data_IF_990068466487
#
_entry.id   IF_990068466487
#
_cell.length_a   1.000
_cell.length_b   1.000
_cell.length_c   1.000
_cell.angle_alpha   90.00
_cell.angle_beta   90.00
_cell.angle_gamma   90.00
#
_symmetry.space_group_name_H-M   'P 1'
#
loop_
_entity.id
_entity.type
_entity.pdbx_description
1 polymer ?
#
# COMPACT_ATOMS: atom_id res chain seq x y z
N UNK A 1 13.89 6.69 -4.99
CA UNK A 1 14.27 5.16 -4.28
C UNK A 1 15.18 4.50 -4.89
N UNK A 2 15.45 3.20 -3.81
CA UNK A 2 16.37 2.51 -4.71
C UNK A 2 15.78 1.50 -5.46
N UNK A 3 15.88 0.58 -6.14
CA UNK A 3 15.58 -0.35 -6.58
C UNK A 3 16.25 -1.79 -6.13
N UNK A 4 15.77 -2.20 -5.47
CA UNK A 4 16.97 -3.49 -4.65
C UNK A 4 16.46 -5.25 -5.01
N UNK A 5 17.09 -5.46 -5.30
CA UNK A 5 16.82 -7.38 -5.87
C UNK A 5 16.73 -8.11 -4.26
N UNK A 6 15.52 -9.50 -4.50
CA UNK A 6 15.17 -10.66 -3.84
C UNK A 6 14.84 -11.08 -4.63
N UNK A 7 15.31 -12.37 -3.84
CA UNK A 7 15.01 -13.95 -4.85
C UNK A 7 13.25 -14.27 -3.88
N UNK A 8 12.52 -15.18 -4.71
CA UNK A 8 11.77 -15.77 -4.32
C UNK A 8 11.96 -17.08 -3.73
N UNK A 9 11.24 -18.20 -3.15
CA UNK A 9 11.48 -19.55 -2.46
C UNK A 9 11.93 -20.55 -3.54
N UNK A 10 11.64 -20.21 -4.92
CA UNK A 10 12.09 -21.13 -5.88
C UNK A 10 13.36 -20.50 -6.91
N UNK A 11 14.01 -19.35 -5.81
CA UNK A 11 15.66 -18.69 -6.55
C UNK A 11 15.23 -18.00 -7.92
N UNK A 12 13.65 -17.91 -7.98
CA UNK A 12 13.50 -16.76 -9.05
C UNK A 12 13.90 -15.11 -8.63
N UNK A 13 14.95 -15.00 -9.50
CA UNK A 13 14.90 -13.17 -9.35
C UNK A 13 13.88 -12.22 -9.20
N UNK A 14 13.53 -11.39 -8.44
CA UNK A 14 12.81 -10.12 -8.23
C UNK A 14 13.35 -8.31 -8.54
N UNK A 15 12.51 -7.93 -9.01
CA UNK A 15 13.54 -6.37 -8.53
C UNK A 15 12.16 -6.24 -7.72
N UNK A 16 12.51 -4.92 -6.95
CA UNK A 16 11.61 -4.47 -5.80
C UNK A 16 11.99 -3.00 -4.86
N UNK A 17 10.92 -2.29 -5.05
CA UNK A 17 10.94 -1.11 -4.41
C UNK A 17 10.42 -1.30 -3.11
N UNK A 18 11.07 -1.18 -2.08
CA UNK A 18 10.85 -0.80 -0.55
C UNK A 18 10.44 0.27 0.23
N UNK A 19 9.32 0.29 0.78
CA UNK A 19 8.55 1.44 1.54
C UNK A 19 8.62 0.78 3.09
N UNK A 20 8.38 2.30 3.85
CA UNK A 20 8.42 2.10 4.76
C UNK A 20 6.32 2.33 5.19
N UNK A 21 5.65 2.23 6.10
CA UNK A 21 3.94 2.31 5.65
C UNK A 21 3.92 2.44 7.89
N UNK A 22 3.07 3.08 7.95
CA UNK A 22 2.43 3.45 9.83
C UNK A 22 2.46 2.44 9.93
N UNK A 23 1.36 1.40 9.45
CA UNK A 23 1.00 -0.07 10.20
C UNK A 23 1.80 -1.13 9.87
N UNK A 24 2.89 -1.20 8.84
CA UNK A 24 3.76 -2.33 8.47
C UNK A 24 4.99 -1.27 8.12
N UNK A 25 5.74 -1.75 9.20
CA UNK A 25 7.61 -1.68 9.18
C UNK A 25 7.69 -1.59 7.79
N UNK A 26 8.28 -2.96 7.20
CA UNK A 26 8.35 -3.01 5.59
C UNK A 26 7.57 -3.66 4.76
N UNK A 27 7.32 -2.88 3.43
CA UNK A 27 6.30 -3.04 2.54
C UNK A 27 7.10 -2.93 1.42
N UNK A 28 6.74 -4.11 0.16
CA UNK A 28 7.27 -4.22 -1.10
C UNK A 28 6.59 -3.77 -2.29
N UNK A 29 6.98 -3.43 -3.17
CA UNK A 29 6.44 -3.36 -4.39
C UNK A 29 6.97 -4.28 -5.59
N UNK A 30 6.88 -5.07 -6.28
CA UNK A 30 7.56 -5.63 -7.21
C UNK A 30 7.71 -4.41 -8.49
N UNK A 31 8.74 -4.50 -8.98
CA UNK A 31 8.91 -3.36 -9.94
C UNK A 31 7.84 -4.07 -11.17
N UNK A 32 8.12 -5.01 -11.75
CA UNK A 32 6.99 -5.34 -12.68
C UNK A 32 5.58 -4.99 -12.38
N UNK A 33 5.13 -5.66 -11.56
CA UNK A 33 3.82 -4.89 -10.95
C UNK A 33 3.68 -3.57 -11.10
N UNK A 34 4.35 -2.60 -10.22
CA UNK A 34 4.17 -0.85 -10.78
C UNK A 34 3.79 -0.70 -12.27
N UNK A 35 5.19 -0.90 -12.76
CA UNK A 35 5.01 -0.94 -14.15
C UNK A 35 4.36 -1.30 -15.31
N UNK A 36 3.58 -2.32 -15.13
CA UNK A 36 2.77 -2.95 -16.24
C UNK A 36 1.52 -3.12 -15.66
N UNK A 37 1.58 -2.79 -14.41
CA UNK A 37 -0.47 -2.69 -13.46
C UNK A 37 -0.67 -1.65 -13.01
N UNK A 38 0.03 -1.23 -12.28
CA UNK A 38 0.16 0.64 -11.48
C UNK A 38 -0.02 1.41 -12.49
N UNK A 39 1.47 1.56 -13.08
CA UNK A 39 1.41 3.33 -13.85
C UNK A 39 0.90 2.63 -15.03
N UNK A 40 0.44 1.80 -15.66
CA UNK A 40 -0.45 1.42 -16.60
C UNK A 40 -1.42 1.69 -16.90
N UNK A 41 -2.28 1.46 -15.42
CA UNK A 41 -3.84 1.94 -15.13
C UNK A 41 -4.18 2.79 -14.64
N UNK A 42 -3.20 3.60 -14.08
CA UNK A 42 -2.90 4.68 -12.93
C UNK A 42 -1.99 5.45 -13.01
N UNK A 43 -2.06 6.07 -14.22
CA UNK A 43 -0.62 6.85 -14.57
C UNK A 43 -0.16 8.03 -13.86
N UNK A 44 -1.85 8.74 -12.73
CA UNK A 44 -1.52 9.52 -11.95
C UNK A 44 0.01 9.38 -10.56
N UNK A 45 -0.41 7.70 -10.88
CA UNK A 45 0.42 6.66 -9.16
C UNK A 45 2.02 6.78 -9.39
N UNK A 46 2.72 7.75 -8.66
CA UNK A 46 3.99 7.42 -8.73
C UNK A 46 4.67 7.21 -7.32
N UNK A 47 5.96 6.39 -7.63
CA UNK A 47 6.58 5.81 -6.22
C UNK A 47 6.23 6.72 -4.87
N UNK A 48 6.64 8.11 -5.32
CA UNK A 48 6.25 8.88 -4.37
C UNK A 48 4.88 9.28 -3.12
N UNK A 49 3.72 9.06 -4.38
CA UNK A 49 2.83 9.11 -3.65
C UNK A 49 2.38 7.67 -3.12
N UNK A 50 2.97 6.54 -3.27
CA UNK A 50 2.60 5.36 -2.82
C UNK A 50 3.65 5.34 -1.71
N UNK A 51 4.90 6.14 -1.59
CA UNK A 51 5.20 6.23 -0.39
C UNK A 51 4.36 7.17 0.66
N UNK A 52 4.38 8.20 0.55
CA UNK A 52 3.32 9.48 1.12
C UNK A 52 2.22 8.49 1.97
N UNK A 53 1.13 8.26 1.05
CA UNK A 53 0.19 7.33 1.08
C UNK A 53 0.59 6.05 2.15
N UNK A 54 1.64 5.83 2.21
CA UNK A 54 2.11 4.53 2.95
C UNK A 54 2.46 4.71 5.25
N UNK A 55 3.09 5.75 4.60
CA UNK A 55 4.23 6.82 6.04
C UNK A 55 3.22 7.28 6.25
N UNK A 56 2.60 8.15 5.96
CA UNK A 56 1.11 9.31 6.62
C UNK A 56 -0.37 8.78 5.92
N UNK A 57 -1.20 8.03 6.24
CA UNK A 57 -2.55 7.74 5.71
C UNK A 57 -3.31 8.39 6.68
N UNK A 58 -4.15 8.91 5.83
CA UNK A 58 -5.27 9.80 6.78
C UNK A 58 -5.97 7.70 7.31
N UNK A 59 -6.29 7.37 6.71
CA UNK A 59 -7.06 5.93 6.75
C UNK A 59 -6.28 4.68 6.48
N UNK A 60 -6.19 3.93 7.65
CA UNK A 60 -6.17 2.12 7.16
C UNK A 60 -7.05 1.52 7.83
N UNK A 61 -7.63 0.70 6.64
CA UNK A 61 -8.15 -0.33 6.81
C UNK A 61 -8.19 -1.25 8.16
N UNK A 62 -8.78 -1.84 8.79
CA UNK A 62 -8.30 -2.34 9.70
C UNK A 62 -8.59 -4.26 8.97
N UNK A 63 -7.72 -5.50 9.28
CA UNK A 63 -7.81 -6.45 8.85
C UNK A 63 -9.31 -6.98 9.22
N UNK A 64 -9.89 -7.83 8.44
CA UNK A 64 -11.17 -9.22 8.94
C UNK A 64 -10.67 -10.21 8.63
N UNK A 65 -11.59 -10.91 9.10
CA UNK A 65 -11.46 -12.52 8.72
C UNK A 65 -11.63 -12.82 7.54
N UNK A 66 -12.64 -11.84 6.69
CA UNK A 66 -12.96 -12.20 5.35
C UNK A 66 -12.03 -11.46 4.19
N UNK A 67 -11.23 -10.72 4.86
CA UNK A 67 -10.16 -9.74 4.06
C UNK A 67 -9.59 -9.38 4.51
N UNK A 68 -8.30 -10.17 3.81
CA UNK A 68 -6.75 -10.39 4.65
C UNK A 68 -5.77 -8.63 3.84
N UNK A 69 -5.98 -8.05 3.12
CA UNK A 69 -5.71 -6.56 2.70
C UNK A 69 -5.84 -5.66 3.79
N UNK A 70 -4.67 -4.61 3.61
CA UNK A 70 -5.55 -3.74 4.32
C UNK A 70 -5.05 -2.46 3.16
N UNK A 71 -6.25 -1.65 3.25
CA UNK A 71 -5.99 -0.56 2.31
C UNK A 71 -5.58 1.31 3.25
N UNK A 72 -4.21 1.36 2.63
CA UNK A 72 -4.09 2.72 3.25
C UNK A 72 -4.53 3.91 2.25
N UNK A 73 -5.42 5.21 2.72
CA UNK A 73 -6.07 5.79 2.14
C UNK A 73 -5.13 7.29 2.49
N UNK A 74 -4.62 7.93 1.25
CA UNK A 74 -4.39 9.74 1.85
C UNK A 74 -5.00 10.19 0.82
N UNK A 75 -5.96 11.51 0.84
CA UNK A 75 -6.57 12.94 0.38
C UNK A 75 -5.07 13.91 0.05
N UNK A 76 -5.08 13.99 -1.21
CA UNK A 76 -4.33 14.76 -1.49
C UNK A 76 -5.08 15.36 -2.90
N UNK A 77 -5.03 16.78 -2.68
CA UNK A 77 -5.64 17.46 -3.39
C UNK A 77 -7.27 17.61 -2.95
N UNK A 78 -8.09 16.65 -4.61
CA UNK A 78 -9.21 16.52 -4.71
C UNK A 78 -8.95 15.09 -4.55
N UNK A 79 -8.41 14.44 -4.48
CA UNK A 79 -8.64 13.05 -5.07
C UNK A 79 -8.21 12.05 -3.52
N UNK A 80 -8.48 10.94 -3.61
CA UNK A 80 -8.43 10.27 -2.95
C UNK A 80 -7.46 8.92 -2.97
N UNK A 81 -6.23 8.93 -2.66
CA UNK A 81 -5.08 7.65 -3.25
C UNK A 81 -5.38 6.33 -2.50
N UNK A 82 -4.77 5.26 -2.99
CA UNK A 82 -5.43 4.27 -2.22
C UNK A 82 -4.01 3.19 -2.53
N UNK A 83 -3.53 2.60 -1.66
CA UNK A 83 -2.01 1.75 -1.63
C UNK A 83 -2.89 0.66 -0.74
N UNK A 84 -3.22 -0.69 -1.75
CA UNK A 84 -3.50 -1.77 -0.97
C UNK A 84 -2.33 -3.00 -0.70
N UNK A 85 -2.24 -3.41 0.64
CA UNK A 85 -1.50 -4.38 1.04
C UNK A 85 -1.74 -5.59 1.97
N UNK A 86 -0.80 -6.32 1.41
CA UNK A 86 -1.67 -7.85 1.65
C UNK A 86 -0.41 -8.38 2.23
N UNK A 87 -0.44 -9.95 2.34
CA UNK A 87 0.51 -10.84 2.75
C UNK A 87 0.51 -11.61 2.01
N UNK A 88 1.71 -11.72 1.36
CA UNK A 88 1.87 -13.01 0.64
C UNK A 88 2.18 -14.21 1.32
N UNK A 89 1.24 -15.46 1.06
CA UNK A 89 1.42 -16.70 1.84
C UNK A 89 2.70 -17.41 1.78
N UNK A 90 3.21 -17.07 0.45
CA UNK A 90 4.81 -17.76 0.06
C UNK A 90 5.92 -17.08 1.16
N UNK A 91 5.73 -15.45 1.67
CA UNK A 91 6.89 -14.91 2.11
C UNK A 91 6.58 -14.19 3.64
N UNK A 92 7.13 -15.25 4.52
CA UNK A 92 7.18 -14.94 5.60
C UNK A 92 7.22 -13.23 6.42
N UNK A 93 6.30 -12.53 6.79
CA UNK A 93 6.48 -11.38 7.50
C UNK A 93 7.11 -10.15 6.98
N UNK A 94 6.83 -10.46 5.25
CA UNK A 94 6.72 -9.39 4.29
C UNK A 94 5.56 -9.26 3.57
N UNK A 95 5.30 -7.66 3.64
CA UNK A 95 4.12 -7.69 3.30
C UNK A 95 3.91 -6.95 1.96
N UNK A 96 3.17 -6.84 0.57
CA UNK A 96 3.32 -6.72 -0.32
C UNK A 96 2.27 -5.64 -1.24
N UNK A 97 2.58 -4.98 -1.65
CA UNK A 97 1.42 -4.34 -2.80
C UNK A 97 0.94 -4.89 -3.46
N UNK A 98 -0.37 -5.05 -3.68
CA UNK A 98 -1.07 -5.44 -4.64
C UNK A 98 -1.56 -4.39 -5.57
N UNK A 99 -1.60 -3.58 -5.44
CA UNK A 99 -2.22 -2.26 -6.38
C UNK A 99 -1.78 -0.83 -5.69
N UNK A 100 -2.51 0.29 -6.78
CA UNK A 100 -2.26 1.68 -6.04
C UNK A 100 -2.98 2.16 -6.93
N UNK A 101 -3.94 3.11 -6.56
CA UNK A 101 -5.12 3.70 -7.49
C UNK A 101 -5.48 4.93 -7.12
N UNK A 102 -6.22 5.78 -7.74
CA UNK A 102 -6.96 6.86 -7.10
C UNK A 102 -8.22 6.84 -7.47
N UNK A 103 -9.42 7.71 -6.48
CA UNK A 103 -10.60 7.96 -6.87
C UNK A 103 -11.03 9.29 -6.23
N UNK A 104 -11.89 10.19 -6.67
CA UNK A 104 -12.36 11.19 -6.59
C UNK A 104 -13.83 10.93 -5.77
N UNK A 105 -14.13 9.92 -5.23
CA UNK A 105 -15.27 9.59 -4.71
C UNK A 105 -14.87 9.61 -2.64
N UNK A 106 -15.32 10.49 -2.26
CA UNK A 106 -14.93 9.58 -0.65
C UNK A 106 -15.48 8.88 0.11
N UNK A 107 -16.46 8.26 -0.32
CA UNK A 107 -17.86 7.08 -0.38
C UNK A 107 -17.05 5.69 -0.74
N UNK A 108 -15.73 5.84 -1.35
CA UNK A 108 -15.50 4.16 -2.41
C UNK A 108 -15.07 3.35 -0.80
N UNK A 109 -14.33 3.11 -0.25
CA UNK A 109 -14.26 2.32 0.86
C UNK A 109 -15.42 2.01 1.90
N UNK A 110 -16.71 3.04 1.95
CA UNK A 110 -18.02 2.60 2.63
C UNK A 110 -18.29 1.27 1.51
N UNK A 111 -18.65 1.75 0.63
CA UNK A 111 -19.50 0.99 -0.91
C UNK A 111 -18.79 -0.79 -0.79
N UNK A 112 -17.85 -0.66 -0.20
CA UNK A 112 -16.87 -1.57 -0.18
C UNK A 112 -16.70 -2.50 0.95
N UNK A 113 -17.54 -2.06 1.67
CA UNK A 113 -18.23 -2.62 3.44
C UNK A 113 -16.85 -2.42 4.16
N UNK A 114 -16.01 -1.51 3.84
CA UNK A 114 -14.60 -1.62 5.12
C UNK A 114 -14.53 -0.66 5.77
N UNK A 115 -14.34 -1.17 6.91
CA UNK A 115 -14.22 -0.38 8.52
C UNK A 115 -12.66 0.43 8.49
N UNK A 116 -12.98 1.47 8.61
CA UNK A 116 -11.92 2.51 8.64
C UNK A 116 -11.30 2.24 10.22
N UNK A 117 -9.66 2.58 10.28
CA UNK A 117 -8.91 2.99 11.99
C UNK A 117 -8.23 4.13 11.55
N UNK A 118 -8.79 5.21 12.39
CA UNK A 118 -7.33 6.46 12.03
C UNK A 118 -6.22 5.82 12.61
N UNK A 119 -4.85 5.86 12.36
CA UNK A 119 -3.89 5.50 13.45
C UNK A 119 -3.78 6.90 13.77
N UNK A 120 -4.00 7.71 14.60
CA UNK A 120 -3.97 8.26 15.58
C UNK A 120 -2.32 8.65 15.94
N UNK A 121 -1.41 9.40 15.85
CA UNK A 121 -0.06 9.79 16.36
C UNK A 121 -0.34 9.31 17.65
N UNK A 122 -0.17 8.28 18.57
CA UNK A 122 -0.22 8.24 19.66
C UNK A 122 1.04 8.48 20.45
N UNK A 123 1.14 10.20 21.04
CA UNK A 123 2.13 10.81 21.66
C UNK A 123 3.35 11.06 21.22
N UNK A 124 3.37 12.19 20.51
CA UNK A 124 4.82 12.53 20.69
C UNK A 124 4.96 12.83 22.46
N UNK A 125 5.66 12.32 23.18
CA UNK A 125 5.76 13.11 24.51
C UNK A 125 7.21 14.14 24.62
N UNK A 126 7.02 15.49 24.03
CA UNK A 126 7.61 16.51 24.58
C UNK A 126 8.17 15.98 26.08
#
# INVERSE_FOLDING_TARGET
MEIKIRYTKTGKKIEIYKFYAKLHTEVILNKKQFEEHILKKHSNITLEIISNVLINPDYVTKRSNSKKEHFYQKKIEKNYYFVVVSNQKNVRRTRFILTAFSVDDINFLKEKNIYYKYIRDSKINL
#
